data_IF_128009812000
#
_entry.id   IF_128009812000
#
_cell.length_a   1.000
_cell.length_b   1.000
_cell.length_c   1.000
_cell.angle_alpha   90.00
_cell.angle_beta   90.00
_cell.angle_gamma   90.00
#
_symmetry.space_group_name_H-M   'P 1'
#
loop_
_entity.id
_entity.type
_entity.pdbx_description
1 polymer ?
#
# COMPACT_ATOMS: atom_id res chain seq x y z
N UNK A 1 -6.01 1.13 4.57
CA UNK A 1 -4.65 1.04 3.92
C UNK A 1 -3.63 0.56 4.88
N UNK A 2 -2.32 -0.25 4.47
CA UNK A 2 -1.16 -0.21 5.34
C UNK A 2 0.00 0.19 4.11
N UNK A 3 0.25 1.69 4.20
CA UNK A 3 1.21 2.05 3.21
C UNK A 3 2.66 1.29 3.56
N UNK A 4 2.98 1.24 4.47
CA UNK A 4 4.74 0.44 4.80
C UNK A 4 4.57 -1.12 4.06
N UNK A 5 3.44 -1.98 4.16
CA UNK A 5 3.49 -2.78 3.27
C UNK A 5 3.22 -2.82 1.66
N UNK A 6 2.34 -1.84 1.37
CA UNK A 6 2.44 -1.30 -0.09
C UNK A 6 4.11 -0.45 -0.40
N UNK A 7 4.72 0.20 0.41
CA UNK A 7 6.14 0.48 0.04
C UNK A 7 7.10 -0.19 -0.07
N UNK A 8 6.79 -1.86 0.75
CA UNK A 8 7.69 -3.02 0.59
C UNK A 8 7.59 -3.53 -0.69
N UNK A 9 6.06 -3.83 -1.17
CA UNK A 9 5.63 -4.27 -2.48
C UNK A 9 6.51 -3.49 -3.55
N UNK A 10 5.88 -2.30 -3.49
CA UNK A 10 6.41 -1.60 -5.05
C UNK A 10 7.88 -1.29 -4.99
N UNK A 11 9.10 -1.23 -3.59
CA UNK A 11 10.54 -0.91 -3.60
C UNK A 11 11.19 -2.56 -3.30
N UNK A 12 10.27 -3.74 -3.34
CA UNK A 12 11.02 -4.93 -3.73
C UNK A 12 11.00 -5.01 -4.97
N UNK A 13 9.99 -5.10 -5.29
CA UNK A 13 9.65 -5.23 -7.05
C UNK A 13 10.52 -4.03 -8.11
N UNK A 14 10.62 -3.10 -7.79
CA UNK A 14 11.34 -2.03 -8.40
C UNK A 14 13.52 -2.78 -8.36
N UNK A 15 13.60 -3.55 -7.53
CA UNK A 15 14.81 -3.76 -6.85
C UNK A 15 14.91 -5.00 -7.75
N UNK A 16 13.99 -5.79 -8.23
CA UNK A 16 13.99 -7.40 -8.41
C UNK A 16 15.09 -7.70 -10.02
N UNK A 17 16.57 -8.03 -10.33
CA UNK A 17 17.03 -8.38 -10.97
C UNK A 17 17.04 -10.22 -11.70
N UNK A 18 16.37 -10.36 -12.84
CA UNK A 18 16.13 -11.90 -12.80
C UNK A 18 15.57 -12.80 -11.55
N UNK A 19 16.28 -13.82 -11.17
CA UNK A 19 15.32 -14.28 -9.82
C UNK A 19 16.25 -14.44 -8.86
N UNK A 20 16.60 -13.00 -8.68
CA UNK A 20 17.11 -11.83 -7.53
C UNK A 20 16.56 -11.01 -6.94
N UNK A 21 16.45 -10.73 -5.73
CA UNK A 21 15.64 -9.41 -5.21
C UNK A 21 16.81 -9.25 -4.31
N UNK A 22 17.67 -7.99 -4.64
CA UNK A 22 17.87 -6.94 -3.59
C UNK A 22 17.21 -5.73 -2.73
N UNK A 23 17.47 -6.52 -1.49
CA UNK A 23 17.10 -5.90 -0.17
C UNK A 23 17.70 -4.57 -0.34
N UNK A 24 16.52 -4.02 0.78
CA UNK A 24 16.94 -2.32 1.47
C UNK A 24 18.50 -2.80 1.88
N UNK A 25 18.72 -3.62 2.80
CA UNK A 25 20.48 -4.30 3.62
C UNK A 25 21.32 -4.75 2.64
N UNK A 26 21.20 -4.17 1.21
CA UNK A 26 21.92 -5.08 0.03
C UNK A 26 21.83 -6.34 0.31
N UNK A 27 21.11 -6.95 0.93
CA UNK A 27 21.23 -8.54 0.82
C UNK A 27 20.33 -8.82 -0.33
N UNK A 28 21.01 -10.39 -1.15
CA UNK A 28 20.58 -10.92 -1.93
C UNK A 28 20.03 -11.74 -1.86
N UNK A 29 18.43 -12.08 -2.39
CA UNK A 29 17.35 -13.34 -2.02
C UNK A 29 17.45 -13.74 -3.33
N UNK A 30 17.39 -15.00 -3.50
CA UNK A 30 16.83 -15.46 -4.64
C UNK A 30 15.51 -16.09 -4.58
N UNK A 31 14.60 -16.52 -5.59
CA UNK A 31 13.75 -16.22 -5.77
C UNK A 31 13.03 -17.96 -5.13
N UNK A 32 13.45 -18.84 -5.37
CA UNK A 32 13.43 -19.98 -4.47
C UNK A 32 13.73 -19.78 -2.86
N UNK A 33 13.86 -18.54 -2.38
CA UNK A 33 14.00 -18.40 -0.66
C UNK A 33 12.97 -17.37 -0.86
N UNK A 34 12.90 -16.17 -0.92
CA UNK A 34 11.58 -15.55 -1.51
C UNK A 34 10.24 -16.50 -1.15
N UNK A 35 9.80 -17.61 -2.31
CA UNK A 35 8.50 -18.30 -2.19
C UNK A 35 8.56 -19.46 -0.98
N UNK A 36 9.69 -19.48 -0.54
CA UNK A 36 9.83 -20.65 1.08
C UNK A 36 8.84 -19.49 1.71
N UNK A 37 9.46 -18.11 2.00
CA UNK A 37 8.83 -17.51 2.89
C UNK A 37 7.54 -17.35 2.44
N UNK A 38 7.34 -16.41 1.47
CA UNK A 38 5.89 -15.47 1.37
C UNK A 38 5.29 -16.45 0.35
N UNK A 39 5.61 -17.93 0.07
CA UNK A 39 4.69 -18.79 -0.85
C UNK A 39 4.21 -18.10 -2.27
N UNK A 40 2.40 -17.87 -2.71
CA UNK A 40 2.13 -17.59 -3.92
C UNK A 40 2.38 -15.72 -3.88
N UNK A 41 2.13 -14.68 -2.66
CA UNK A 41 2.87 -13.23 -2.54
C UNK A 41 4.12 -13.25 -3.27
N UNK A 42 4.99 -13.91 -3.24
CA UNK A 42 6.60 -13.69 -3.81
C UNK A 42 6.63 -13.81 -5.10
N UNK A 43 5.53 -14.98 -6.01
CA UNK A 43 5.08 -14.58 -7.36
C UNK A 43 4.50 -13.54 -7.70
N UNK A 44 3.37 -13.07 -6.98
CA UNK A 44 2.62 -11.89 -7.46
C UNK A 44 3.65 -10.66 -7.47
N UNK A 45 4.62 -10.59 -6.81
CA UNK A 45 5.54 -9.26 -6.39
C UNK A 45 6.59 -9.85 -8.12
N UNK A 46 7.08 -10.96 -8.18
CA UNK A 46 7.70 -11.30 -9.09
C UNK A 46 6.52 -10.37 -10.67
N UNK A 47 5.64 -10.85 -10.74
CA UNK A 47 4.94 -10.95 -12.08
C UNK A 47 4.48 -8.96 -12.14
N UNK A 48 3.96 -8.51 -10.84
CA UNK A 48 4.53 -7.32 -10.49
C UNK A 48 5.08 -6.57 -11.20
N UNK A 49 6.82 -6.96 -10.95
CA UNK A 49 7.86 -6.20 -10.87
C UNK A 49 8.43 -6.60 -12.45
N UNK A 50 7.69 -7.77 -13.15
CA UNK A 50 7.97 -7.79 -14.42
C UNK A 50 7.05 -6.65 -15.51
N UNK A 51 5.66 -6.51 -15.15
CA UNK A 51 5.05 -5.25 -15.57
C UNK A 51 5.57 -4.04 -15.11
N UNK A 52 6.35 -3.96 -14.23
CA UNK A 52 6.95 -2.90 -14.28
C UNK A 52 7.94 -2.50 -15.12
N UNK A 53 8.55 -3.39 -15.61
CA UNK A 53 10.00 -3.35 -16.28
C UNK A 53 9.58 -3.41 -17.90
N UNK A 54 8.25 -3.78 -17.85
CA UNK A 54 7.79 -4.12 -18.94
C UNK A 54 7.20 -2.61 -19.53
N UNK A 55 6.74 -1.84 -18.59
CA UNK A 55 6.14 -0.20 -18.47
C UNK A 55 7.23 0.62 -19.07
N UNK A 56 9.01 -0.06 -18.58
CA UNK A 56 9.46 1.02 -18.40
C UNK A 56 10.09 1.93 -17.73
N UNK A 57 9.67 1.49 -16.12
CA UNK A 57 9.58 2.32 -15.36
C UNK A 57 10.90 2.47 -14.41
N UNK A 58 11.43 3.81 -14.73
CA UNK A 58 12.96 4.19 -13.99
C UNK A 58 12.63 5.03 -12.73
N UNK A 59 13.65 5.25 -12.15
CA UNK A 59 14.10 5.54 -10.86
C UNK A 59 13.12 6.71 -10.39
N UNK A 60 12.78 7.48 -11.17
CA UNK A 60 12.09 8.74 -11.03
C UNK A 60 10.64 8.73 -10.89
N UNK A 61 10.03 7.78 -12.01
CA UNK A 61 8.81 7.38 -11.94
C UNK A 61 8.52 6.60 -11.02
N UNK A 62 9.14 5.19 -10.26
CA UNK A 62 9.41 4.68 -9.17
C UNK A 62 9.52 5.55 -8.01
N UNK A 63 10.08 6.35 -7.52
CA UNK A 63 10.07 7.66 -6.70
C UNK A 63 8.86 8.36 -6.45
N UNK A 64 8.26 8.69 -7.69
CA UNK A 64 7.14 9.40 -7.40
C UNK A 64 5.77 8.46 -7.24
N UNK A 65 5.66 7.45 -7.64
CA UNK A 65 4.26 6.67 -7.20
C UNK A 65 4.91 6.03 -6.06
N UNK A 66 6.07 5.69 -5.09
CA UNK A 66 6.59 5.60 -3.92
C UNK A 66 5.73 6.86 -3.00
N UNK A 67 5.96 7.78 -3.61
CA UNK A 67 5.46 9.17 -2.68
C UNK A 67 4.15 8.80 -3.00
N UNK A 68 3.22 9.00 -4.11
CA UNK A 68 1.59 8.77 -4.26
C UNK A 68 1.45 8.10 -3.38
N UNK A 69 2.05 6.80 -3.35
CA UNK A 69 1.34 5.43 -2.18
C UNK A 69 1.30 6.14 -0.67
N UNK A 70 3.05 6.90 -0.51
CA UNK A 70 2.84 7.27 1.19
C UNK A 70 1.23 8.13 1.70
N UNK A 71 1.26 9.23 0.26
CA UNK A 71 0.46 10.22 0.75
C UNK A 71 -0.91 9.42 0.44
N UNK A 72 -1.58 8.98 -0.69
CA UNK A 72 -2.90 8.28 -0.81
C UNK A 72 -3.36 7.22 -0.17
N UNK A 73 -2.54 6.62 1.26
CA UNK A 73 -2.47 5.20 2.03
C UNK A 73 -3.35 5.86 3.42
N UNK A 74 -3.51 7.55 2.92
CA UNK A 74 -4.19 8.12 4.32
C UNK A 74 -5.68 8.49 3.79
N UNK A 75 -6.35 7.85 3.03
CA UNK A 75 -7.38 8.06 2.17
C UNK A 75 -7.78 7.23 0.77
N UNK A 76 -7.85 5.95 1.34
CA UNK A 76 -8.38 5.11 0.50
C UNK A 76 -9.77 5.83 -0.92
N UNK A 77 -9.83 6.57 -0.75
CA UNK A 77 -11.19 7.42 -1.40
C UNK A 77 -11.03 8.45 -2.35
N UNK A 78 -9.35 8.98 -2.23
CA UNK A 78 -9.06 9.94 -2.92
C UNK A 78 -8.17 9.83 -4.09
N UNK A 79 -8.93 8.91 -4.57
CA UNK A 79 -8.43 8.25 -6.32
C UNK A 79 -10.04 8.78 -6.89
N UNK A 80 -11.33 8.81 -6.13
CA UNK A 80 -12.14 8.59 -6.73
C UNK A 80 -13.14 9.98 -6.16
N UNK A 81 -12.72 10.59 -5.02
CA UNK A 81 -13.81 11.33 -4.06
C UNK A 81 -12.80 12.25 -3.42
N UNK A 82 -12.96 13.65 -3.27
CA UNK A 82 -12.45 14.57 -2.87
C UNK A 82 -12.52 15.01 -1.63
N UNK A 83 -12.40 14.01 -0.81
CA UNK A 83 -12.36 14.05 0.99
C UNK A 83 -11.48 15.10 1.24
N UNK A 84 -11.46 16.13 1.93
CA UNK A 84 -9.72 16.99 2.10
C UNK A 84 -8.84 16.29 3.18
N UNK A 85 -7.79 15.96 2.40
CA UNK A 85 -6.57 16.43 3.26
C UNK A 85 -6.22 17.28 3.94
N UNK A 86 -5.36 17.56 5.22
CA UNK A 86 -5.31 19.20 5.43
C UNK A 86 -4.45 19.88 4.30
N UNK A 87 -4.33 21.06 4.05
CA UNK A 87 -5.01 21.65 3.02
C UNK A 87 -3.23 21.45 2.45
N UNK A 88 -2.31 21.43 3.53
CA UNK A 88 -0.80 21.63 3.05
C UNK A 88 -0.47 19.69 2.36
N UNK A 89 -1.18 19.19 2.87
CA UNK A 89 -1.02 17.39 2.22
C UNK A 89 -1.48 17.32 0.82
N UNK A 90 -3.26 17.91 0.59
CA UNK A 90 -3.41 18.19 -0.88
C UNK A 90 -2.85 18.49 -2.06
N UNK A 91 -1.84 19.63 -1.38
CA UNK A 91 -0.66 20.48 -2.25
C UNK A 91 0.05 19.74 -2.44
N UNK A 92 0.95 19.24 -1.50
CA UNK A 92 1.68 18.09 -1.84
C UNK A 92 1.18 16.91 -3.02
N UNK A 93 0.71 15.95 -2.43
CA UNK A 93 0.05 15.74 -3.46
C UNK A 93 -0.08 16.07 -5.06
N UNK A 94 -1.01 17.13 -5.15
CA UNK A 94 -0.73 17.70 -6.26
C UNK A 94 0.26 17.77 -7.12
N UNK A 95 1.04 18.65 -6.25
CA UNK A 95 2.10 18.95 -6.65
C UNK A 95 3.42 17.72 -7.39
N UNK A 96 3.19 16.66 -6.54
CA UNK A 96 3.93 15.24 -6.60
C UNK A 96 3.35 14.84 -8.54
N UNK A 97 1.73 14.71 -8.22
CA UNK A 97 1.23 14.34 -9.54
C UNK A 97 1.54 15.23 -10.43
N UNK A 98 1.46 16.97 -10.31
CA UNK A 98 1.64 17.20 -11.80
C UNK A 98 3.36 16.99 -11.75
N UNK A 99 4.04 16.84 -10.97
CA UNK A 99 5.47 16.25 -11.21
C UNK A 99 5.73 15.13 -12.37
N UNK A 100 4.90 14.27 -12.10
CA UNK A 100 4.95 13.08 -12.91
C UNK A 100 4.63 13.23 -14.11
N UNK A 101 3.39 14.23 -14.41
CA UNK A 101 2.44 14.59 -15.72
C UNK A 101 3.34 15.38 -16.20
N UNK A 102 3.98 16.50 -16.22
CA UNK A 102 5.35 17.05 -16.48
C UNK A 102 6.53 16.66 -16.93
N UNK A 103 7.20 15.19 -15.96
CA UNK A 103 7.79 14.28 -17.01
C UNK A 103 7.77 13.21 -17.59
N UNK A 104 6.55 12.57 -17.73
CA UNK A 104 5.83 12.15 -18.48
C UNK A 104 5.50 12.67 -19.94
N UNK A 105 5.21 14.00 -20.29
CA UNK A 105 5.41 14.69 -21.32
C UNK A 105 6.50 15.05 -22.19
N UNK A 106 8.11 14.95 -21.04
CA UNK A 106 8.90 15.42 -21.43
C UNK A 106 9.61 14.12 -22.39
N UNK A 107 8.95 12.70 -21.41
CA UNK A 107 9.29 11.54 -22.46
C UNK A 107 8.40 11.15 -23.33
N UNK A 108 7.73 12.28 -23.31
CA UNK A 108 6.39 12.37 -25.00
C UNK A 108 5.81 10.74 -25.12
N UNK A 109 5.43 10.28 -23.38
CA UNK A 109 4.40 9.47 -23.25
C UNK A 109 3.31 10.25 -23.53
N UNK A 110 1.90 8.76 -23.97
CA UNK A 110 0.75 9.41 -23.70
C UNK A 110 -0.05 9.81 -22.22
N UNK A 111 -1.00 10.47 -22.59
CA UNK A 111 -2.05 10.19 -21.26
C UNK A 111 -2.36 9.16 -20.71
N UNK A 112 -2.53 8.03 -21.59
CA UNK A 112 -2.63 6.46 -21.15
C UNK A 112 -2.09 5.84 -19.99
N UNK A 113 -0.63 6.00 -20.31
CA UNK A 113 0.56 5.45 -19.32
C UNK A 113 0.43 5.69 -17.96
N UNK A 114 -0.03 7.61 -17.55
CA UNK A 114 -0.15 7.99 -16.42
C UNK A 114 -1.27 7.12 -15.71
N UNK A 115 -2.98 6.94 -16.43
CA UNK A 115 -3.72 6.10 -15.53
C UNK A 115 -3.02 4.76 -15.63
N UNK A 116 -1.99 4.13 -16.57
CA UNK A 116 -1.69 2.75 -16.40
C UNK A 116 -0.51 2.47 -15.00
N UNK A 117 -0.03 3.55 -14.62
CA UNK A 117 1.07 3.48 -13.85
C UNK A 117 -0.05 4.15 -12.07
N UNK A 118 -1.01 4.26 -12.05
CA UNK A 118 -2.28 4.54 -11.26
C UNK A 118 -2.79 3.20 -10.83
N UNK A 119 -2.76 2.31 -12.39
CA UNK A 119 -3.51 1.51 -11.68
C UNK A 119 -2.34 0.16 -11.11
N UNK A 120 -1.26 0.48 -11.62
CA UNK A 120 0.28 -0.26 -10.58
C UNK A 120 -0.03 0.02 -9.33
N UNK A 121 -0.50 1.40 -8.57
CA UNK A 121 -0.58 1.50 -7.24
C UNK A 121 -1.83 0.39 -7.13
N UNK A 122 -2.90 0.11 -7.79
CA UNK A 122 -3.91 -0.12 -7.00
C UNK A 122 -3.59 -1.82 -6.80
N UNK A 123 -2.46 -2.20 -7.79
CA UNK A 123 -2.04 -3.87 -7.95
C UNK A 123 -0.97 -4.30 -6.78
N UNK A 124 -0.03 -2.96 -6.45
CA UNK A 124 0.58 -3.14 -5.40
C UNK A 124 -0.10 -2.82 -4.08
N UNK A 125 -1.28 -2.70 -3.90
CA UNK A 125 -1.96 -2.59 -2.82
C UNK A 125 -2.62 -4.03 -2.54
N UNK A 126 -3.02 -4.58 -4.05
CA UNK A 126 -3.70 -5.80 -3.54
C UNK A 126 -2.89 -6.84 -2.97
N UNK A 127 -1.25 -6.75 -3.41
CA UNK A 127 -0.11 -7.46 -3.08
C UNK A 127 -0.18 -7.25 -1.82
N UNK A 128 0.14 -5.96 -0.88
CA UNK A 128 0.07 -5.68 0.20
C UNK A 128 -0.59 -6.66 1.43
N UNK A 129 -2.33 -6.37 0.80
CA UNK A 129 -3.34 -7.20 1.32
C UNK A 129 -2.74 -8.72 1.20
N UNK A 130 -2.46 -9.99 0.83
CA UNK A 130 -1.92 -10.65 0.68
C UNK A 130 -0.64 -11.01 1.07
N UNK A 131 0.05 -10.44 1.41
CA UNK A 131 1.13 -9.90 1.72
C UNK A 131 1.07 -10.63 3.55
N UNK A 132 0.08 -9.45 3.98
CA UNK A 132 -0.14 -8.80 5.60
C UNK A 132 -0.82 -10.24 5.76
N UNK A 133 -1.39 -10.70 4.87
CA UNK A 133 -2.70 -12.10 5.19
C UNK A 133 -1.47 -13.00 5.41
N UNK A 134 -0.66 -13.75 4.46
CA UNK A 134 0.33 -14.06 4.80
C UNK A 134 1.59 -14.54 6.35
N UNK A 135 1.84 -12.71 6.38
CA UNK A 135 2.66 -12.53 7.63
C UNK A 135 1.74 -12.62 9.11
N UNK A 136 0.41 -12.33 8.89
CA UNK A 136 0.05 -12.44 9.69
C UNK A 136 -0.34 -14.49 9.94
N UNK A 137 -0.74 -15.36 8.63
CA UNK A 137 -0.51 -16.54 8.85
C UNK A 137 0.99 -17.35 9.48
N UNK A 138 2.20 -16.76 9.08
CA UNK A 138 3.27 -17.21 9.17
C UNK A 138 3.57 -16.77 11.46
N UNK A 139 2.88 -15.53 11.38
CA UNK A 139 3.00 -15.56 12.82
C UNK A 139 2.26 -16.17 13.43
N UNK A 140 1.04 -17.12 12.97
CA UNK A 140 0.38 -17.74 13.95
C UNK A 140 1.29 -19.64 13.95
N UNK A 141 1.76 -19.75 12.94
CA UNK A 141 2.29 -21.06 12.56
C UNK A 141 3.47 -21.23 13.00
N UNK A 142 4.26 -20.27 13.21
CA UNK A 142 5.83 -20.59 13.67
C UNK A 142 6.20 -20.20 14.76
N UNK A 143 5.23 -19.91 15.79
CA UNK A 143 5.35 -19.50 17.17
C UNK A 143 6.09 -18.84 17.26
N UNK A 144 6.77 -17.50 16.78
CA UNK A 144 7.19 -16.59 16.83
C UNK A 144 6.46 -15.39 18.01
N UNK A 145 5.86 -15.52 18.42
CA UNK A 145 4.87 -14.44 18.99
C UNK A 145 5.67 -13.79 19.79
N UNK A 146 6.92 -14.34 20.06
CA UNK A 146 8.41 -13.86 21.35
C UNK A 146 8.81 -12.79 20.60
N UNK A 147 9.19 -13.02 19.16
CA UNK A 147 10.10 -12.11 18.33
C UNK A 147 10.21 -11.56 17.63
N UNK A 148 9.40 -11.71 16.52
CA UNK A 148 9.07 -10.55 15.76
C UNK A 148 8.33 -9.20 16.27
N UNK A 149 9.37 -8.16 16.07
CA UNK A 149 9.28 -6.47 16.74
C UNK A 149 8.03 -6.39 16.90
N UNK A 150 8.09 -5.57 17.89
CA UNK A 150 6.78 -4.83 18.39
C UNK A 150 6.09 -3.92 17.15
N UNK A 151 7.18 -3.99 16.00
CA UNK A 151 6.92 -2.79 14.92
C UNK A 151 6.10 -3.43 14.11
N UNK A 152 6.83 -4.95 13.85
CA UNK A 152 5.96 -5.64 12.47
C UNK A 152 4.41 -6.00 13.12
N UNK A 153 4.31 -6.27 14.43
CA UNK A 153 3.04 -6.48 15.25
C UNK A 153 2.13 -4.81 14.94
N UNK A 154 2.53 -3.37 15.70
CA UNK A 154 1.96 -2.47 15.10
C UNK A 154 1.35 -2.50 13.47
N UNK A 155 2.22 -3.16 12.88
CA UNK A 155 1.82 -2.78 11.03
C UNK A 155 0.87 -3.69 10.84
N UNK A 156 0.85 -5.04 11.71
CA UNK A 156 -0.31 -5.97 11.02
C UNK A 156 -1.28 -5.59 11.86
N UNK A 157 -1.43 -4.59 12.95
CA UNK A 157 -1.91 -4.23 13.82
C UNK A 157 -3.15 -3.04 12.96
N UNK A 158 -2.42 -2.29 12.81
CA UNK A 158 -3.04 -1.18 12.07
C UNK A 158 -4.60 -1.34 11.28
N UNK A 159 -5.65 -0.84 11.80
CA UNK A 159 -6.48 -1.01 11.46
C UNK A 159 -6.73 0.05 10.60
N UNK A 160 -7.38 0.37 9.37
CA UNK A 160 -7.88 1.25 8.42
C UNK A 160 -8.95 1.77 9.49
N UNK A 161 -8.67 3.19 9.32
CA UNK A 161 -9.26 4.18 10.21
C UNK A 161 -10.66 4.26 9.30
N UNK A 162 -11.31 3.07 10.16
CA UNK A 162 -13.12 3.32 9.93
C UNK A 162 -13.47 4.86 10.59
N UNK A 163 -13.80 5.03 9.77
CA UNK A 163 -15.18 6.67 9.75
C UNK A 163 -16.08 5.77 11.29
N UNK A 164 -16.06 5.61 12.13
CA UNK A 164 -16.73 5.66 13.18
C UNK A 164 -17.01 7.25 13.76
N UNK A 165 -18.03 7.99 12.14
CA UNK A 165 -19.09 8.67 12.23
C UNK A 165 -20.29 8.18 12.08
N UNK A 166 -20.66 7.09 12.86
CA UNK A 166 -22.71 7.63 13.17
C UNK A 166 -22.08 7.86 14.35
N UNK A 167 -23.07 9.56 13.71
CA UNK A 167 -23.95 10.06 14.39
C UNK A 167 -24.42 10.24 16.28
N UNK A 168 -23.71 10.64 16.96
CA UNK A 168 -24.69 11.24 17.83
C UNK A 168 -25.92 11.75 17.98
N UNK A 169 -26.94 10.68 17.82
CA UNK A 169 -28.17 10.49 17.70
C UNK A 169 -28.79 9.49 18.31
N UNK A 170 -28.93 9.37 19.51
CA UNK A 170 -29.65 8.33 20.14
C UNK A 170 -29.36 8.10 22.18
N UNK A 171 -29.31 9.53 22.80
CA UNK A 171 -29.14 9.08 24.06
C UNK A 171 -29.80 10.51 24.89
N UNK A 172 -30.95 10.79 24.26
CA UNK A 172 -31.23 11.80 25.18
C UNK A 172 -32.96 11.53 24.60
N UNK A 173 -33.38 10.70 25.05
CA UNK A 173 -35.16 10.19 25.71
C UNK A 173 -34.95 10.19 26.54
N UNK A 174 -34.82 10.96 27.56
CA UNK A 174 -35.21 10.93 28.91
C UNK A 174 -36.99 10.25 29.71
N UNK A 175 -36.63 9.27 30.37
CA UNK A 175 -37.63 9.03 31.06
C UNK A 175 -39.29 9.17 30.69
N UNK A 176 -40.05 7.37 31.07
CA UNK A 176 -40.82 7.84 32.01
C UNK A 176 -41.76 6.34 31.72
N UNK A 177 -41.91 5.74 33.13
CA UNK A 177 -42.46 4.78 34.14
C UNK A 177 -43.51 4.34 33.16
N UNK A 178 -43.63 3.31 32.44
CA UNK A 178 -44.66 2.45 33.73
C UNK A 178 -44.99 1.22 33.17
N UNK A 179 -45.35 0.18 34.68
CA UNK A 179 -45.84 -1.01 34.63
C UNK A 179 -47.27 -1.51 33.73
N UNK A 180 -46.97 -2.55 33.30
CA UNK A 180 -48.40 -3.51 33.51
C UNK A 180 -48.35 -4.33 32.22
N UNK A 181 -48.93 -5.39 33.32
CA UNK A 181 -48.70 -7.41 33.19
C UNK A 181 -47.86 -8.42 32.81
#
# INVERSE_FOLDING_TARGET
SNCLLEQIVLRTASRLDGDRVILCSGVVVHKVQMNYLLGDVAQQIYDYASTLKLQKIDSIIAATLASILLLDSNNPDYVYHRTPLSSTVGELYQKIVDSLKDYLKQLHEDSSVYLQLLDRLNDARHIAHNLRKRLSLYRHTTGLTNSMNTLLDLVLECKPISNELQTNEDNTALSFIQYDL
#
